data_IF_295544910113
#
_entry.id   IF_295544910113
#
_cell.length_a   1.000
_cell.length_b   1.000
_cell.length_c   1.000
_cell.angle_alpha   90.00
_cell.angle_beta   90.00
_cell.angle_gamma   90.00
#
_symmetry.space_group_name_H-M   'P 1'
#
loop_
_entity.id
_entity.type
_entity.pdbx_description
1 polymer ?
#
# COMPACT_ATOMS: atom_id res chain seq x y z
N UNK A 1 -8.72 4.00 -9.06
CA UNK A 1 -10.47 3.90 -9.66
C UNK A 1 -9.94 2.94 -10.90
N UNK A 2 -9.76 3.45 -12.19
CA UNK A 2 -8.78 2.41 -12.63
C UNK A 2 -7.47 1.88 -13.28
N UNK A 3 -6.69 1.89 -11.96
CA UNK A 3 -5.40 1.67 -11.92
C UNK A 3 -4.37 2.31 -12.47
N UNK A 4 -4.30 3.61 -12.36
CA UNK A 4 -3.33 4.51 -12.87
C UNK A 4 -3.14 5.76 -12.27
N UNK A 5 -1.95 4.97 -11.25
CA UNK A 5 -1.01 5.76 -10.01
C UNK A 5 -0.30 4.78 -9.90
N UNK A 6 1.42 5.26 -9.20
CA UNK A 6 2.32 4.75 -8.25
C UNK A 6 3.08 5.80 -7.85
N UNK A 7 3.75 5.32 -7.60
CA UNK A 7 5.06 6.34 -5.89
C UNK A 7 6.39 6.37 -7.21
N UNK A 8 6.74 7.72 -6.87
CA UNK A 8 8.05 8.13 -6.92
C UNK A 8 8.69 8.14 -5.87
N UNK A 9 9.65 7.74 -5.18
CA UNK A 9 10.45 7.99 -3.96
C UNK A 9 11.90 8.80 -4.16
N UNK A 10 11.92 9.87 -3.56
CA UNK A 10 12.73 10.88 -3.48
C UNK A 10 14.12 10.74 -2.55
N UNK A 11 14.93 9.89 -2.18
CA UNK A 11 15.35 10.03 -1.46
C UNK A 11 16.18 11.01 -1.14
N UNK A 12 16.89 11.06 0.48
CA UNK A 12 17.72 12.13 0.62
C UNK A 12 18.90 12.23 0.56
N UNK A 13 19.64 12.58 0.06
CA UNK A 13 21.16 12.75 -0.72
C UNK A 13 21.82 12.06 0.16
N UNK A 14 21.87 11.41 1.32
CA UNK A 14 22.38 11.02 2.12
C UNK A 14 21.95 9.99 2.90
N UNK A 15 20.67 9.54 2.35
CA UNK A 15 20.06 8.18 2.58
C UNK A 15 19.07 8.79 3.93
N UNK A 16 18.08 8.03 4.39
CA UNK A 16 17.26 7.64 5.66
C UNK A 16 17.97 7.85 6.85
N UNK A 17 16.77 8.90 7.75
CA UNK A 17 17.53 9.06 9.19
C UNK A 17 16.53 8.51 10.31
N UNK A 18 16.82 7.84 11.02
CA UNK A 18 15.66 7.59 12.14
C UNK A 18 15.65 9.06 13.02
N UNK A 19 14.91 9.34 14.08
CA UNK A 19 14.09 10.29 15.19
C UNK A 19 15.38 11.16 15.12
N UNK A 20 16.52 10.55 15.73
CA UNK A 20 17.39 11.28 16.14
C UNK A 20 18.63 11.55 15.26
N UNK A 21 17.80 11.22 14.05
CA UNK A 21 19.29 12.00 12.88
C UNK A 21 20.18 10.69 12.33
N UNK A 22 20.20 9.44 12.87
CA UNK A 22 20.86 8.61 12.64
C UNK A 22 21.02 7.99 11.23
N UNK A 23 22.31 7.63 10.48
CA UNK A 23 21.49 6.72 9.05
C UNK A 23 21.37 5.30 9.55
N UNK A 24 20.46 4.84 8.30
CA UNK A 24 19.54 4.16 8.50
C UNK A 24 19.53 3.19 6.97
N UNK A 25 19.98 1.83 7.44
CA UNK A 25 19.50 1.28 6.01
C UNK A 25 18.65 0.09 5.48
N UNK A 26 17.98 -0.12 4.83
CA UNK A 26 17.06 -1.25 4.03
C UNK A 26 17.85 -2.26 3.14
N UNK A 27 17.86 -3.38 3.38
CA UNK A 27 18.28 -4.25 2.64
C UNK A 27 17.46 -4.76 1.34
N UNK A 28 15.97 -4.77 1.51
CA UNK A 28 15.17 -4.67 0.27
C UNK A 28 14.27 -3.49 0.45
N UNK A 29 13.40 -3.06 -0.79
CA UNK A 29 12.12 -2.39 -0.72
C UNK A 29 11.11 -3.48 -1.79
N UNK A 30 9.99 -3.09 -0.90
CA UNK A 30 8.37 -3.04 -1.58
C UNK A 30 8.10 -2.26 -2.14
N UNK A 31 6.90 -2.25 -2.98
CA UNK A 31 5.84 -1.10 -3.31
C UNK A 31 4.55 -2.36 -3.71
N UNK A 32 3.92 -1.24 -2.95
CA UNK A 32 2.58 -1.81 -2.35
C UNK A 32 1.69 -0.58 -3.18
N UNK A 33 0.92 -0.82 -4.30
CA UNK A 33 -0.40 -0.26 -4.45
C UNK A 33 -1.28 -0.72 -4.16
N UNK A 34 -2.61 0.14 -3.50
CA UNK A 34 -3.69 -0.06 -2.70
C UNK A 34 -4.54 0.46 -3.84
N UNK A 35 -5.57 0.09 -3.99
CA UNK A 35 -6.30 0.01 -5.54
C UNK A 35 -7.97 -0.24 -4.72
N UNK A 36 -8.69 1.17 -4.64
CA UNK A 36 -10.06 0.59 -4.14
C UNK A 36 -11.34 0.90 -6.06
N UNK A 37 -11.34 -0.22 -6.20
CA UNK A 37 -12.30 -0.49 -7.69
C UNK A 37 -13.58 -0.47 -7.20
N UNK A 38 -14.63 0.10 -8.27
CA UNK A 38 -15.84 0.55 -8.61
C UNK A 38 -16.13 -0.59 -9.70
N UNK A 39 -16.84 -1.66 -9.55
CA UNK A 39 -16.86 -2.46 -10.70
C UNK A 39 -18.62 -1.94 -10.83
N UNK A 40 -19.08 -1.93 -11.63
CA UNK A 40 -20.72 -1.90 -11.97
C UNK A 40 -21.38 -3.24 -11.76
N UNK A 41 -22.50 -4.02 -11.33
CA UNK A 41 -23.39 -4.81 -11.47
C UNK A 41 -24.44 -4.69 -12.21
N UNK A 42 -25.22 -5.82 -12.76
CA UNK A 42 -26.59 -5.64 -13.78
C UNK A 42 -27.37 -5.79 -12.47
N UNK A 43 -28.44 -6.28 -13.21
CA UNK A 43 -29.92 -5.65 -12.31
C UNK A 43 -29.77 -7.45 -11.88
N UNK A 44 -28.85 -8.37 -11.98
CA UNK A 44 -29.31 -9.64 -11.18
C UNK A 44 -28.11 -9.63 -10.35
N UNK A 45 -27.45 -8.77 -10.14
CA UNK A 45 -26.32 -8.77 -8.98
C UNK A 45 -24.76 -9.00 -9.42
N UNK A 46 -25.06 -9.56 -10.83
CA UNK A 46 -23.42 -9.61 -11.46
C UNK A 46 -22.71 -8.72 -11.67
N UNK A 47 -21.76 -8.55 -11.82
CA UNK A 47 -20.54 -7.96 -12.41
C UNK A 47 -20.58 -7.63 -14.11
N UNK A 48 -20.80 -6.53 -14.35
CA UNK A 48 -21.00 -6.17 -15.38
C UNK A 48 -19.69 -6.29 -16.39
N UNK A 49 -19.63 -7.00 -17.44
CA UNK A 49 -18.13 -6.97 -18.53
C UNK A 49 -18.42 -5.63 -19.69
N UNK A 50 -17.22 -5.17 -20.29
CA UNK A 50 -17.96 -4.32 -21.24
C UNK A 50 -16.52 -4.45 -22.29
N UNK A 51 -16.96 -4.42 -23.56
CA UNK A 51 -15.85 -4.65 -24.97
C UNK A 51 -14.45 -3.39 -24.79
N UNK A 52 -15.50 -1.58 -24.26
CA UNK A 52 -14.37 -1.70 -24.19
C UNK A 52 -14.09 -0.55 -23.08
N UNK A 53 -13.33 0.15 -22.71
CA UNK A 53 -12.95 0.62 -21.28
C UNK A 53 -14.16 2.42 -21.39
N UNK A 54 -14.58 2.73 -22.80
CA UNK A 54 -15.03 3.71 -22.88
C UNK A 54 -16.73 3.59 -22.04
N UNK A 55 -17.21 2.57 -22.53
CA UNK A 55 -18.65 1.83 -22.31
C UNK A 55 -18.69 1.45 -20.93
N UNK A 56 -17.93 1.11 -20.08
CA UNK A 56 -17.01 1.18 -18.79
C UNK A 56 -17.56 2.68 -17.86
N UNK A 57 -17.62 3.79 -18.84
CA UNK A 57 -17.37 5.22 -18.24
C UNK A 57 -18.83 5.67 -17.19
N UNK A 58 -19.86 5.45 -17.71
CA UNK A 58 -21.03 5.81 -17.14
C UNK A 58 -21.73 5.33 -15.91
N UNK A 59 -21.45 3.69 -16.21
CA UNK A 59 -21.54 2.86 -14.63
C UNK A 59 -20.62 2.60 -14.45
N UNK A 60 -19.59 2.76 -14.16
CA UNK A 60 -18.41 3.16 -13.07
C UNK A 60 -18.15 4.66 -12.68
N UNK A 61 -18.59 5.47 -12.96
CA UNK A 61 -18.83 7.01 -12.67
C UNK A 61 -20.27 6.85 -11.92
N UNK A 62 -21.13 6.04 -12.12
CA UNK A 62 -22.52 5.87 -10.52
C UNK A 62 -21.85 5.09 -9.87
N UNK A 63 -21.19 3.97 -9.64
CA UNK A 63 -20.71 3.61 -8.58
C UNK A 63 -19.85 4.52 -7.73
N UNK A 64 -19.20 5.22 -8.51
CA UNK A 64 -18.28 5.62 -7.82
C UNK A 64 -18.56 7.02 -6.50
N UNK A 65 -19.63 6.98 -7.20
CA UNK A 65 -20.48 8.64 -6.29
C UNK A 65 -21.16 7.96 -5.22
N UNK A 66 -21.31 6.83 -4.96
CA UNK A 66 -21.49 5.90 -3.56
C UNK A 66 -20.32 5.67 -2.97
N UNK A 67 -19.70 6.04 -3.16
CA UNK A 67 -17.86 5.94 -2.55
C UNK A 67 -17.67 4.46 -1.78
N UNK A 68 -18.91 3.49 -2.19
CA UNK A 68 -18.43 1.98 -1.43
C UNK A 68 -18.01 1.43 -2.55
N UNK A 69 -16.25 0.97 -2.29
CA UNK A 69 -15.87 0.12 -3.42
C UNK A 69 -15.94 -1.26 -3.26
N UNK A 70 -16.07 -1.81 -4.76
CA UNK A 70 -16.63 -3.65 -4.89
C UNK A 70 -15.30 -4.27 -4.33
N UNK A 71 -13.84 -3.50 -5.02
CA UNK A 71 -12.99 -4.58 -4.27
C UNK A 71 -11.57 -3.42 -3.94
N UNK A 72 -11.29 -3.70 -2.75
CA UNK A 72 -9.64 -2.79 -2.72
C UNK A 72 -8.83 -4.16 -2.64
N UNK A 73 -7.62 -4.13 -3.24
CA UNK A 73 -6.51 -4.86 -4.16
C UNK A 73 -5.58 -3.97 -3.38
N UNK A 74 -4.33 -4.96 -3.71
CA UNK A 74 -2.97 -4.91 -3.34
C UNK A 74 -2.82 -5.57 -4.82
N UNK A 75 -1.58 -4.82 -5.30
CA UNK A 75 -1.33 -5.11 -6.99
C UNK A 75 -2.14 -5.03 -7.76
N UNK A 76 -3.11 -5.04 -7.91
CA UNK A 76 -4.21 -5.15 -9.14
C UNK A 76 -5.34 -6.28 -9.08
N UNK A 77 -4.97 -6.81 -8.09
CA UNK A 77 -5.79 -8.21 -7.97
C UNK A 77 -5.65 -8.94 -6.75
N UNK A 78 -7.10 -9.44 -5.93
CA UNK A 78 -7.40 -10.42 -4.85
C UNK A 78 -6.05 -11.24 -5.14
N UNK A 79 -5.30 -11.89 -3.82
CA UNK A 79 -4.14 -12.42 -3.49
C UNK A 79 -2.97 -12.58 -4.38
N UNK A 80 -3.04 -10.85 -5.25
CA UNK A 80 -1.70 -10.66 -5.82
C UNK A 80 -0.15 -10.87 -4.96
N UNK A 81 0.25 -10.93 -3.71
CA UNK A 81 0.77 -10.47 -3.00
C UNK A 81 0.91 -11.88 -1.98
N UNK A 82 0.15 -12.83 -2.75
CA UNK A 82 0.26 -14.41 -1.10
C UNK A 82 0.30 -15.41 -2.48
N UNK A 83 0.56 -16.44 -1.93
CA UNK A 83 0.98 -17.55 -2.53
C UNK A 83 2.36 -17.33 -3.02
N UNK A 84 2.57 -18.22 -4.22
CA UNK A 84 3.79 -17.54 -4.98
C UNK A 84 4.25 -16.34 -5.55
N UNK A 85 3.46 -15.49 -5.24
CA UNK A 85 3.49 -13.95 -5.33
C UNK A 85 3.82 -13.23 -3.68
N UNK A 86 4.32 -13.95 -2.90
CA UNK A 86 4.37 -13.44 -1.57
C UNK A 86 5.44 -12.85 -1.43
N UNK A 87 5.80 -11.78 -0.88
CA UNK A 87 6.67 -10.77 -0.46
C UNK A 87 7.57 -12.07 0.47
N UNK A 88 9.28 -11.73 0.47
CA UNK A 88 9.95 -12.82 1.44
C UNK A 88 11.28 -11.39 1.81
N UNK A 89 11.52 -11.79 3.15
CA UNK A 89 12.27 -11.76 4.03
C UNK A 89 13.40 -12.41 4.92
N UNK A 90 14.27 -12.48 5.30
CA UNK A 90 14.87 -13.40 6.39
C UNK A 90 15.27 -12.39 7.69
N UNK A 91 14.92 -13.31 8.53
CA UNK A 91 15.31 -13.11 10.21
C UNK A 91 16.80 -12.14 9.84
N UNK A 92 16.50 -10.96 10.67
CA UNK A 92 17.60 -9.44 10.19
C UNK A 92 17.76 -9.07 9.51
N UNK A 93 16.68 -9.04 8.43
CA UNK A 93 16.68 -8.25 7.01
C UNK A 93 15.70 -7.01 7.37
N UNK A 94 16.16 -6.11 7.15
CA UNK A 94 15.49 -4.57 6.76
C UNK A 94 14.67 -4.91 5.59
N UNK A 95 13.72 -4.03 5.96
CA UNK A 95 13.09 -4.15 4.42
C UNK A 95 12.17 -2.83 4.41
N UNK A 96 12.29 -1.88 3.58
CA UNK A 96 11.43 -0.59 3.46
C UNK A 96 9.66 -1.42 2.71
N UNK A 97 8.91 -0.92 3.08
CA UNK A 97 7.91 -1.22 2.36
C UNK A 97 6.96 0.15 2.04
N UNK A 98 7.22 0.89 0.59
CA UNK A 98 6.49 1.76 0.20
C UNK A 98 4.97 1.20 0.29
N UNK A 99 3.76 2.29 0.36
CA UNK A 99 2.69 1.97 0.33
C UNK A 99 1.74 3.04 0.22
N UNK A 100 1.08 3.05 -1.35
CA UNK A 100 0.65 4.49 -1.63
C UNK A 100 -1.37 3.51 -2.26
N UNK A 101 -1.99 4.55 -2.10
CA UNK A 101 -3.24 4.74 -2.10
C UNK A 101 -3.42 6.18 -2.84
N UNK A 102 -3.87 6.36 -4.08
CA UNK A 102 -4.18 7.53 -4.63
C UNK A 102 -5.36 8.10 -4.43
N UNK A 103 -6.79 7.30 -3.72
CA UNK A 103 -8.19 8.09 -4.06
C UNK A 103 -8.45 7.57 -2.76
N UNK A 104 -8.10 6.59 -1.75
CA UNK A 104 -8.93 6.50 -0.94
C UNK A 104 -8.25 6.28 0.76
N UNK A 105 -8.55 7.03 1.55
CA UNK A 105 -7.82 6.34 2.79
C UNK A 105 -7.08 4.92 3.22
N UNK A 106 -6.61 4.38 3.98
CA UNK A 106 -6.22 3.09 3.83
C UNK A 106 -5.45 3.33 5.83
N UNK A 107 -4.85 1.90 5.91
CA UNK A 107 -4.54 1.85 7.48
C UNK A 107 -3.50 0.52 7.57
N UNK A 108 -2.62 0.46 6.46
CA UNK A 108 -1.43 -0.55 6.32
C UNK A 108 -1.20 -0.81 7.51
N UNK A 109 -0.69 -2.56 8.00
CA UNK A 109 -0.51 -3.02 9.28
C UNK A 109 -0.08 -4.37 8.83
N UNK A 110 1.02 -4.47 9.30
CA UNK A 110 1.76 -5.94 9.74
C UNK A 110 1.66 -6.52 10.42
N UNK A 111 0.41 -7.85 10.06
CA UNK A 111 0.69 -8.99 11.45
C UNK A 111 1.40 -9.61 12.32
N UNK A 112 1.54 -9.90 13.45
CA UNK A 112 2.47 -10.50 13.65
C UNK A 112 4.61 -9.25 13.93
N UNK A 113 3.87 -8.38 13.59
CA UNK A 113 5.44 -7.50 13.13
C UNK A 113 5.11 -5.90 13.67
N UNK A 114 5.34 -5.03 13.59
CA UNK A 114 5.41 -3.89 13.46
C UNK A 114 6.02 -2.75 12.31
N UNK A 115 5.65 -1.35 12.73
CA UNK A 115 6.44 -0.38 11.66
C UNK A 115 7.72 -0.01 12.37
N UNK A 116 8.70 0.00 12.86
CA UNK A 116 9.80 -0.23 13.39
C UNK A 116 9.91 2.11 13.43
N UNK A 117 9.94 2.47 11.97
CA UNK A 117 10.07 3.83 12.12
C UNK A 117 9.38 3.69 10.69
N UNK A 118 8.31 5.10 10.52
CA UNK A 118 7.07 5.01 9.47
C UNK A 118 6.92 6.47 9.19
N UNK A 119 7.32 6.86 8.41
CA UNK A 119 6.89 8.12 7.55
C UNK A 119 5.78 7.79 6.85
N UNK A 120 4.18 8.36 7.69
CA UNK A 120 3.17 7.76 7.07
C UNK A 120 2.57 8.79 6.26
N UNK A 121 3.26 9.82 6.01
CA UNK A 121 3.08 10.93 5.30
C UNK A 121 3.92 10.77 4.03
N UNK A 122 4.55 10.00 4.27
CA UNK A 122 5.96 9.59 3.18
C UNK A 122 6.88 11.21 2.89
N UNK A 123 7.31 11.59 3.80
CA UNK A 123 8.40 12.71 3.68
C UNK A 123 9.44 12.70 4.48
N UNK A 124 10.27 12.25 4.00
CA UNK A 124 11.99 11.95 4.90
C UNK A 124 12.11 12.74 5.73
N UNK A 125 11.90 14.48 5.23
CA UNK A 125 12.63 15.63 5.85
C UNK A 125 12.04 15.58 7.43
N UNK A 126 10.54 15.40 7.52
CA UNK A 126 9.97 15.23 8.90
C UNK A 126 11.03 13.47 9.31
N UNK A 127 10.41 13.46 11.31
CA UNK A 127 11.45 12.47 11.63
C UNK A 127 10.06 11.22 11.61
N UNK A 128 10.73 10.30 11.49
CA UNK A 128 9.59 9.31 11.29
C UNK A 128 9.10 9.18 13.15
N UNK A 129 7.93 8.41 12.63
CA UNK A 129 7.03 7.85 13.90
C UNK A 129 7.96 6.17 14.54
N UNK A 130 7.59 5.57 15.53
CA UNK A 130 8.37 4.76 16.12
C UNK A 130 7.29 4.09 16.74
N UNK A 131 7.51 2.25 16.41
CA UNK A 131 6.83 1.38 17.37
C UNK A 131 5.44 1.35 17.03
N UNK A 132 4.68 1.56 15.59
CA UNK A 132 3.83 1.38 15.17
C UNK A 132 2.93 0.25 15.10
N UNK A 133 1.99 -0.15 15.85
CA UNK A 133 0.99 -1.50 15.23
C UNK A 133 0.09 -0.93 13.47
N UNK A 134 -0.19 0.04 13.62
CA UNK A 134 -1.21 0.12 12.34
C UNK A 134 -0.62 1.98 11.91
N UNK A 135 -0.34 2.25 10.98
CA UNK A 135 -0.39 3.81 10.45
C UNK A 135 -1.12 4.50 9.69
N UNK A 136 -1.37 5.34 9.22
CA UNK A 136 -2.68 5.84 8.32
C UNK A 136 -1.93 6.30 7.43
N UNK A 137 -2.25 6.05 6.00
CA UNK A 137 -1.91 6.91 4.77
C UNK A 137 -3.37 7.65 4.27
N UNK A 138 -3.28 8.92 4.31
CA UNK A 138 -4.59 9.36 3.46
C UNK A 138 -4.43 8.92 2.08
N UNK A 139 -5.57 9.49 1.41
CA UNK A 139 -5.77 9.09 -0.04
C UNK A 139 -5.14 10.39 -0.65
N UNK A 140 -4.82 9.58 -1.89
CA UNK A 140 -3.83 10.98 -2.85
C UNK A 140 -2.13 10.98 -1.82
N UNK A 141 -1.58 9.73 -1.07
CA UNK A 141 -0.24 9.94 -0.60
C UNK A 141 0.35 8.30 -0.53
N UNK A 142 1.41 8.58 -0.62
CA UNK A 142 2.39 7.35 -0.40
C UNK A 142 3.22 7.46 0.81
N UNK A 143 2.68 6.52 2.18
CA UNK A 143 3.84 6.43 3.05
C UNK A 143 4.69 5.21 3.25
N UNK A 144 6.06 5.33 3.60
CA UNK A 144 6.80 4.51 3.91
C UNK A 144 7.11 3.86 5.36
N UNK A 145 7.35 2.54 5.45
CA UNK A 145 7.15 2.05 6.73
C UNK A 145 8.72 1.09 6.67
N UNK A 146 9.65 1.16 8.18
CA UNK A 146 10.78 0.26 7.28
C UNK A 146 10.64 -0.69 9.29
N UNK A 147 11.13 -2.09 8.53
CA UNK A 147 10.93 -3.05 9.73
C UNK A 147 12.07 -4.21 9.62
N UNK A 148 12.72 -4.12 10.88
CA UNK A 148 13.25 -5.69 10.72
C UNK A 148 12.94 -6.72 11.20
N UNK A 149 13.17 -7.76 10.25
CA UNK A 149 12.54 -9.22 10.69
C UNK A 149 13.10 -9.79 11.79
N UNK A 150 12.35 -9.87 13.39
CA UNK A 150 12.83 -10.41 14.27
C UNK A 150 12.03 -12.12 14.13
N UNK A 151 10.98 -12.51 13.72
CA UNK A 151 10.85 -14.18 13.82
C UNK A 151 10.79 -14.65 12.61
N UNK A 152 10.81 -15.76 12.24
CA UNK A 152 10.48 -16.33 10.92
C UNK A 152 9.09 -16.70 10.72
N UNK A 153 8.61 -16.51 9.71
CA UNK A 153 6.99 -17.40 9.34
C UNK A 153 6.38 -16.62 8.56
N UNK A 154 5.16 -17.06 7.86
CA UNK A 154 4.63 -15.98 7.37
C UNK A 154 3.45 -15.15 8.09
N UNK A 155 3.73 -14.03 7.59
CA UNK A 155 3.24 -12.48 8.30
C UNK A 155 2.20 -12.53 6.88
N UNK A 156 1.48 -11.74 7.52
CA UNK A 156 0.04 -10.72 6.86
C UNK A 156 0.33 -9.20 7.20
N UNK A 157 0.60 -8.74 5.79
CA UNK A 157 0.86 -7.48 5.34
C UNK A 157 -0.88 -6.88 4.78
N UNK A 158 -1.61 -6.20 5.75
CA UNK A 158 -2.97 -5.66 5.34
C UNK A 158 -3.26 -4.16 5.26
#
# INVERSE_FOLDING_TARGET
>A
VSGMSGTLMVLPRDGLKDESGKPMHYDKAYTIGEFNLYIPKDENGKYKEYDTALESYGDTTEVMRGLVPSYIVFNGKKGALTGAGALTAKVGETVLFIHSTANRDTRPHLIGGHGDYVWATGKFINKPERNLETWFIPGGTAGAMVYTFKQPGIYAYV
#
